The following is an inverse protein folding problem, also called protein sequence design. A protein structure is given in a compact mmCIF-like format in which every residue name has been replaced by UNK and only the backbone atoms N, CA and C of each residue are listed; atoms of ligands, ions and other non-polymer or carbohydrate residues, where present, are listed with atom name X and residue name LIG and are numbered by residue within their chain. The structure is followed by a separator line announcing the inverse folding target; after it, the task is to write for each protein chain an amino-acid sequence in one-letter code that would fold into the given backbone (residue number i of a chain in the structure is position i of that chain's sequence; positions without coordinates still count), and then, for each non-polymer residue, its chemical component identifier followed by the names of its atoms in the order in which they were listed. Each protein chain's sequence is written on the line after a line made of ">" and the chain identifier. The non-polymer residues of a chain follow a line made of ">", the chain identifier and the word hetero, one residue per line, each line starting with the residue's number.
data_IF_067317055919
#
_entry.id   IF_067317055919
#
_cell.length_a   1.000
_cell.length_b   1.000
_cell.length_c   1.000
_cell.angle_alpha   90.00
_cell.angle_beta   90.00
_cell.angle_gamma   90.00
#
_symmetry.space_group_name_H-M   'P 1'
#
loop_
_entity.id
_entity.type
_entity.pdbx_description
1 polymer ?
#
# COMPACT_ATOMS: atom_id res chain seq x y z
N UNK A 1 7.29 -20.16 2.42
CA UNK A 1 6.38 -19.74 2.60
C UNK A 1 6.61 -18.67 2.49
N UNK A 2 7.68 -17.78 3.29
CA UNK A 2 7.87 -16.78 3.15
C UNK A 2 8.47 -16.13 1.98
N UNK A 3 9.08 -16.32 0.92
CA UNK A 3 9.10 -16.16 -0.62
C UNK A 3 7.80 -15.95 -1.12
N UNK A 4 6.87 -16.08 -0.75
CA UNK A 4 5.29 -15.84 -1.48
C UNK A 4 4.72 -14.67 -0.76
N UNK A 5 5.21 -14.51 0.31
CA UNK A 5 4.97 -13.61 1.39
C UNK A 5 5.35 -12.39 0.35
N UNK A 6 6.48 -12.32 0.29
CA UNK A 6 7.81 -11.34 0.11
C UNK A 6 7.23 -11.16 -1.57
N UNK A 7 6.96 -11.69 -2.42
CA UNK A 7 6.38 -11.99 -3.36
C UNK A 7 4.71 -11.19 -3.63
N UNK A 8 3.88 -11.28 -2.53
CA UNK A 8 3.07 -10.37 -2.48
C UNK A 8 3.28 -9.19 -2.08
N UNK A 9 4.07 -8.73 -1.45
CA UNK A 9 4.47 -7.54 -0.67
C UNK A 9 4.95 -6.61 -1.60
N UNK A 10 5.85 -7.20 -3.15
CA UNK A 10 5.86 -7.02 -4.19
C UNK A 10 5.30 -6.15 -4.61
N UNK A 11 4.17 -7.08 -5.15
CA UNK A 11 2.59 -7.04 -5.95
C UNK A 11 2.60 -5.78 -5.12
N UNK A 12 2.00 -5.94 -4.27
CA UNK A 12 1.07 -4.65 -3.65
C UNK A 12 1.84 -3.60 -3.70
N UNK A 13 3.42 -3.50 -3.39
CA UNK A 13 3.71 -2.59 -3.68
C UNK A 13 3.80 -1.74 -5.20
N UNK A 14 4.19 -2.66 -6.16
CA UNK A 14 3.97 -2.39 -7.52
C UNK A 14 2.36 -1.59 -7.83
N UNK A 15 1.09 -2.23 -7.21
CA UNK A 15 -0.05 -1.83 -7.48
C UNK A 15 -0.17 -0.53 -6.89
N UNK A 16 0.42 -0.27 -5.38
CA UNK A 16 0.37 0.99 -4.80
C UNK A 16 1.03 2.16 -5.66
N UNK A 17 1.91 1.83 -6.48
CA UNK A 17 2.75 2.49 -7.48
C UNK A 17 1.73 2.78 -8.41
N UNK A 18 1.48 1.99 -9.07
CA UNK A 18 0.46 2.09 -10.50
C UNK A 18 -0.48 2.91 -10.22
N UNK A 19 -1.21 3.08 -8.99
CA UNK A 19 -2.31 4.44 -8.78
C UNK A 19 -1.53 5.85 -9.14
N UNK A 20 -0.44 5.97 -8.65
CA UNK A 20 -0.05 7.48 -9.05
C UNK A 20 0.58 7.92 -10.59
N UNK A 21 1.36 6.54 -11.23
CA UNK A 21 1.71 6.76 -12.77
C UNK A 21 -0.02 6.41 -13.25
N UNK A 22 -0.97 6.15 -13.02
CA UNK A 22 -2.28 6.21 -13.48
C UNK A 22 -3.16 6.78 -12.66
N UNK A 23 -3.44 8.01 -12.40
CA UNK A 23 -4.47 8.71 -11.87
C UNK A 23 -5.90 8.55 -12.18
N UNK A 24 -6.46 8.43 -12.86
CA UNK A 24 -7.62 8.07 -13.40
C UNK A 24 -8.38 6.11 -12.98
N UNK A 25 -6.96 5.74 -12.32
CA UNK A 25 -7.44 4.67 -11.76
C UNK A 25 -7.44 4.41 -10.26
N UNK A 26 -6.79 5.61 -9.80
CA UNK A 26 -6.88 5.69 -8.06
C UNK A 26 -6.79 4.88 -7.22
N UNK A 27 -8.26 4.79 -7.33
CA UNK A 27 -9.21 3.97 -6.35
C UNK A 27 -9.66 2.53 -6.59
N UNK A 28 -9.82 1.71 -7.59
CA UNK A 28 -9.17 0.14 -7.71
C UNK A 28 -7.86 0.17 -7.67
N UNK A 29 -6.99 0.71 -7.88
CA UNK A 29 -5.74 0.23 -7.76
C UNK A 29 -5.41 0.27 -6.04
N UNK A 30 -5.74 1.14 -5.38
CA UNK A 30 -5.39 1.19 -4.13
C UNK A 30 -6.44 0.39 -3.30
N UNK A 31 -7.22 -0.05 -3.70
CA UNK A 31 -8.25 -0.85 -3.53
C UNK A 31 -7.38 -2.11 -3.14
N UNK A 32 -7.37 -2.77 -4.71
CA UNK A 32 -5.85 -3.89 -4.77
C UNK A 32 -5.29 -4.15 -3.70
N UNK A 33 -4.53 -3.23 -3.19
CA UNK A 33 -3.45 -2.91 -2.34
C UNK A 33 -3.55 -2.68 -1.33
N UNK A 34 -5.05 -2.76 -0.48
CA UNK A 34 -5.10 -2.73 0.61
C UNK A 34 -6.12 -4.01 0.86
N UNK A 35 -6.63 -4.69 -0.41
CA UNK A 35 -7.03 -6.14 -0.35
C UNK A 35 -5.95 -7.32 -0.25
N UNK A 36 -4.88 -6.52 -0.92
CA UNK A 36 -3.39 -7.30 -0.50
C UNK A 36 -2.73 -7.16 0.86
N UNK A 37 -2.60 -6.27 0.99
CA UNK A 37 -2.34 -6.01 2.75
C UNK A 37 -2.83 -6.79 3.68
N UNK A 38 -4.47 -6.77 3.83
CA UNK A 38 -5.12 -7.54 4.35
C UNK A 38 -4.72 -8.90 4.22
N UNK A 39 -4.29 -9.24 3.34
CA UNK A 39 -4.35 -11.11 3.21
C UNK A 39 -2.83 -11.15 3.74
N UNK A 40 -1.77 -10.55 3.41
CA UNK A 40 -0.17 -10.02 4.12
C UNK A 40 -0.31 -10.40 5.54
N UNK A 41 -1.06 -9.39 5.73
CA UNK A 41 -1.62 -9.13 7.76
C UNK A 41 -1.95 -10.40 8.28
N UNK A 42 -2.86 -11.26 7.78
CA UNK A 42 -3.21 -11.95 7.97
C UNK A 42 -2.46 -13.67 7.85
N UNK A 43 -1.82 -13.57 6.82
CA UNK A 43 -0.72 -14.79 6.44
C UNK A 43 0.32 -14.33 7.98
N UNK A 44 0.86 -13.12 8.23
CA UNK A 44 1.82 -12.77 9.32
C UNK A 44 1.99 -12.90 10.36
N UNK A 45 0.50 -12.80 11.28
CA UNK A 45 0.25 -13.34 12.46
C UNK A 45 0.50 -15.30 12.08
N UNK A 46 1.01 -15.95 11.57
CA UNK A 46 1.91 -17.27 11.59
C UNK A 46 3.23 -16.97 11.49
N UNK A 47 4.26 -15.76 11.12
CA UNK A 47 5.58 -15.73 10.94
C UNK A 47 6.52 -14.74 11.15
N UNK A 48 5.80 -13.72 12.39
CA UNK A 48 6.23 -13.05 12.91
C UNK A 48 7.71 -12.36 12.76
N UNK A 49 8.15 -12.11 11.15
CA UNK A 49 9.32 -11.79 10.80
C UNK A 49 9.26 -10.37 9.76
N UNK A 50 8.04 -10.24 8.90
CA UNK A 50 7.87 -8.94 8.55
C UNK A 50 7.65 -7.54 8.88
N UNK A 51 8.05 -6.73 8.28
CA UNK A 51 7.24 -5.42 8.75
C UNK A 51 5.73 -4.86 8.97
N UNK A 52 4.77 -5.40 9.00
CA UNK A 52 3.62 -4.94 9.12
C UNK A 52 2.97 -3.91 9.03
N UNK A 53 4.11 -2.76 9.76
CA UNK A 53 3.50 -1.57 9.73
C UNK A 53 2.91 -1.05 8.56
N UNK A 54 3.50 -1.32 7.28
CA UNK A 54 3.66 -0.32 6.58
C UNK A 54 2.05 -1.28 6.17
N UNK A 55 2.01 -2.33 5.55
CA UNK A 55 0.56 -2.48 5.47
C UNK A 55 -1.04 -2.36 5.91
N UNK A 56 -0.68 -1.58 7.46
CA UNK A 56 -1.65 -0.62 8.40
C UNK A 56 -1.22 0.26 8.07
N UNK A 57 -0.56 1.09 7.30
CA UNK A 57 -0.37 2.70 6.79
C UNK A 57 -1.16 2.42 5.71
N UNK A 58 -1.26 1.57 4.52
CA UNK A 58 -1.88 1.22 3.41
C UNK A 58 -3.46 1.55 3.88
N UNK A 59 -3.65 0.38 4.29
CA UNK A 59 -5.43 0.56 5.26
C UNK A 59 -5.66 2.04 5.45
N UNK A 60 -5.03 2.61 6.36
CA UNK A 60 -5.20 4.21 7.03
C UNK A 60 -5.28 5.04 5.68
N UNK A 61 -4.45 4.94 5.22
CA UNK A 61 -4.73 5.51 4.10
C UNK A 61 -5.64 5.53 2.54
N UNK A 62 -6.35 4.32 3.01
CA UNK A 62 -7.54 3.78 2.24
C UNK A 62 -8.50 4.33 2.91
N UNK A 63 -8.73 4.57 3.78
CA UNK A 63 -9.72 4.91 4.21
C UNK A 63 -9.74 7.11 4.20
N UNK A 64 -8.38 7.13 4.30
CA UNK A 64 -8.33 8.56 4.41
C UNK A 64 -8.52 8.80 3.31
N UNK A 65 -8.40 8.45 1.70
CA UNK A 65 -8.99 8.34 0.71
C UNK A 65 -10.08 8.33 0.41
N UNK A 66 -11.17 7.19 1.04
CA UNK A 66 -12.84 7.35 1.21
C UNK A 66 -13.63 8.36 1.61
N UNK A 67 -12.35 8.93 2.70
CA UNK A 67 -12.54 10.25 3.60
C UNK A 67 -12.52 11.21 2.56
N UNK A 68 -11.42 11.27 2.10
CA UNK A 68 -11.32 12.46 1.38
C UNK A 68 -12.50 12.87 -0.08
N UNK A 69 -13.05 11.63 -0.59
CA UNK A 69 -13.72 11.31 -1.58
C UNK A 69 -15.55 12.17 -1.31
N UNK A 70 -15.32 12.15 0.03
CA UNK A 70 -16.45 12.77 0.62
C UNK A 70 -16.37 14.09 0.77
N UNK A 71 -15.00 15.07 1.14
CA UNK A 71 -14.28 16.63 1.33
C UNK A 71 -14.01 16.93 0.23
N UNK A 72 -14.42 17.52 -1.04
CA UNK A 72 -13.92 17.50 -2.24
C UNK A 72 -13.24 19.02 -2.11
N UNK A 73 -12.94 19.90 -0.81
CA UNK A 73 -12.92 21.16 -1.16
C UNK A 73 -11.45 21.08 -0.52
N UNK A 74 -10.79 20.42 -0.89
CA UNK A 74 -9.08 20.89 0.25
C UNK A 74 -7.80 20.36 -0.69
N UNK A 75 -7.45 20.51 -1.87
CA UNK A 75 -6.80 20.29 -2.73
C UNK A 75 -5.29 19.82 -2.14
N UNK A 76 -5.15 20.16 -1.04
CA UNK A 76 -4.21 20.10 -0.30
C UNK A 76 -3.75 18.76 0.34
N UNK A 77 -4.89 18.33 0.80
CA UNK A 77 -4.95 16.95 1.37
C UNK A 77 -4.67 15.98 0.36
N UNK A 78 -5.44 15.97 -0.85
CA UNK A 78 -5.04 15.02 -1.88
C UNK A 78 -3.42 14.51 -2.36
N UNK A 79 -2.91 16.32 -2.40
CA UNK A 79 -1.73 16.23 -2.73
C UNK A 79 -0.67 15.34 -1.30
N UNK A 80 -1.28 15.57 -0.18
CA UNK A 80 -0.20 14.80 0.61
C UNK A 80 -0.53 13.39 0.64
N UNK A 81 -1.90 12.64 0.37
CA UNK A 81 -2.28 11.74 0.06
C UNK A 81 -1.55 11.05 -0.77
N UNK A 82 -1.08 11.99 -1.97
CA UNK A 82 -0.11 11.23 -3.07
C UNK A 82 1.29 11.28 -2.50
N UNK A 83 1.77 11.65 -2.25
CA UNK A 83 3.00 11.60 -1.09
C UNK A 83 3.23 10.38 -1.05
N UNK A 84 1.87 10.35 0.29
CA UNK A 84 2.46 9.25 1.13
C UNK A 84 2.09 7.81 0.84
N UNK A 85 1.39 7.71 -0.42
CA UNK A 85 1.03 6.53 -1.20
C UNK A 85 2.39 6.16 -1.92
N UNK A 86 3.24 7.14 -2.88
CA UNK A 86 4.18 6.84 -3.33
C UNK A 86 5.21 6.80 -1.95
N UNK A 87 5.45 7.41 -1.25
CA UNK A 87 6.64 6.91 -0.30
C UNK A 87 6.49 5.63 0.74
N UNK A 88 5.37 5.20 0.75
CA UNK A 88 4.62 3.65 1.33
C UNK A 88 4.80 2.80 0.13
N UNK A 89 4.73 2.87 -1.56
CA UNK A 89 5.20 1.99 -2.66
C UNK A 89 6.52 1.52 -2.58
N UNK A 90 7.45 3.20 -2.66
CA UNK A 90 8.81 2.76 -2.45
C UNK A 90 8.95 1.85 -1.66
N UNK A 91 9.14 2.07 -0.34
CA UNK A 91 9.29 1.57 1.18
C UNK A 91 9.00 -0.19 0.80
N UNK A 92 7.62 -0.23 0.56
CA UNK A 92 7.56 -1.91 0.43
C UNK A 92 8.17 -2.18 -0.68
N UNK A 93 8.55 -1.32 -1.78
CA UNK A 93 8.99 -2.35 -2.75
C UNK A 93 10.66 -2.50 -2.28
N UNK A 94 11.32 -1.74 -1.77
CA UNK A 94 12.66 -1.65 -0.99
C UNK A 94 12.52 -2.62 -0.22
N UNK A 95 11.50 -2.89 1.10
CA UNK A 95 11.77 -3.75 2.43
C UNK A 95 11.79 -5.48 1.39
N UNK A 96 10.55 -5.40 0.04
CA UNK A 96 10.52 -6.76 -0.48
C UNK A 96 12.05 -6.99 -1.50
N UNK A 97 13.17 -5.98 -1.66
CA UNK A 97 13.85 -6.55 -2.40
C UNK A 97 15.17 -6.68 -0.94
N UNK A 98 15.31 -6.09 -0.13
CA UNK A 98 16.20 -5.71 0.87
C UNK A 98 16.15 -7.42 1.45
N UNK A 99 15.50 -7.78 1.44
CA UNK A 99 14.99 -9.19 2.33
C UNK A 99 15.40 -10.51 1.48
N UNK A 100 15.20 -10.24 -0.30
CA UNK A 100 15.31 -10.96 -1.55
C UNK A 100 16.91 -11.49 -1.46
N UNK A 101 17.79 -10.41 -1.60
CA UNK A 101 19.21 -10.39 -1.35
C UNK A 101 20.01 -10.82 -0.16
#
# INVERSE_FOLDING_TARGET
>A
MLIRIKKLQFICGVVLMMQVLCPMWIIPFHLIAALLSIVIIGWQKRFCVLQVQYHFYILALYCFRVWLLAVTTFAFFDTIYMCLCLYLSIMIILFSFRAIL
#
